data_IF_478898599529
#
_entry.id   IF_478898599529
#
_cell.length_a   1.000
_cell.length_b   1.000
_cell.length_c   1.000
_cell.angle_alpha   90.00
_cell.angle_beta   90.00
_cell.angle_gamma   90.00
#
_symmetry.space_group_name_H-M   'P 1'
#
loop_
_entity.id
_entity.type
_entity.pdbx_description
1 polymer ?
#
# COMPACT_ATOMS: atom_id res chain seq x y z
N UNK A 1 14.28 -21.30 16.28
CA UNK A 1 13.49 -20.80 14.73
C UNK A 1 12.43 -21.66 14.84
N UNK A 2 11.61 -21.12 15.47
CA UNK A 2 10.05 -21.80 15.51
C UNK A 2 9.86 -22.90 13.87
N UNK A 3 8.85 -23.95 14.07
CA UNK A 3 8.17 -24.47 13.06
C UNK A 3 7.40 -23.57 12.37
N UNK A 4 6.31 -22.68 12.42
CA UNK A 4 5.50 -22.02 11.61
C UNK A 4 5.99 -20.63 11.17
N UNK A 5 7.50 -20.52 11.43
CA UNK A 5 8.54 -19.29 11.59
C UNK A 5 8.88 -19.90 9.81
N UNK A 6 9.74 -21.45 9.87
CA UNK A 6 10.31 -22.15 8.70
C UNK A 6 8.68 -22.00 7.33
N UNK A 7 7.35 -22.25 8.07
CA UNK A 7 6.48 -22.41 6.87
C UNK A 7 6.32 -21.04 6.15
N UNK A 8 5.93 -20.01 7.08
CA UNK A 8 6.43 -18.30 6.68
C UNK A 8 7.10 -18.36 5.61
N UNK A 9 8.46 -18.41 5.86
CA UNK A 9 8.91 -18.29 4.86
C UNK A 9 9.36 -19.25 3.64
N UNK A 10 8.76 -20.70 3.78
CA UNK A 10 7.89 -20.93 2.40
C UNK A 10 6.92 -20.47 1.86
N UNK A 11 6.14 -20.21 2.52
CA UNK A 11 4.86 -19.56 2.23
C UNK A 11 4.68 -18.16 1.54
N UNK A 12 5.88 -17.45 1.80
CA UNK A 12 6.33 -16.16 1.31
C UNK A 12 6.39 -16.35 -0.72
N UNK A 13 7.24 -17.47 -0.42
CA UNK A 13 8.28 -18.19 -1.91
C UNK A 13 6.99 -18.88 -2.17
N UNK A 14 5.76 -19.34 -2.11
CA UNK A 14 5.02 -19.79 -2.55
C UNK A 14 3.79 -19.26 -2.73
N UNK A 15 2.73 -17.77 -2.12
CA UNK A 15 2.48 -17.27 -2.84
C UNK A 15 2.51 -16.53 -4.06
N UNK A 16 2.31 -16.83 -5.17
CA UNK A 16 2.60 -16.86 -6.47
C UNK A 16 0.87 -16.72 -7.53
N UNK A 17 0.15 -15.84 -6.69
CA UNK A 17 -0.95 -15.59 -7.59
C UNK A 17 -1.68 -14.59 -7.53
N UNK A 18 -2.47 -14.07 -8.23
CA UNK A 18 -3.68 -13.44 -8.49
C UNK A 18 -3.36 -11.39 -8.04
N UNK A 19 -3.65 -10.64 -9.48
CA UNK A 19 -4.13 -9.01 -9.12
C UNK A 19 -3.36 -8.43 -8.98
N UNK A 20 -3.00 -7.19 -9.56
CA UNK A 20 -3.25 -6.24 -10.35
C UNK A 20 -3.94 -5.07 -10.03
N UNK A 21 -3.24 -3.56 -10.50
CA UNK A 21 -3.99 -2.40 -10.00
C UNK A 21 -3.30 -1.49 -9.18
N UNK A 22 -2.47 -0.15 -10.02
CA UNK A 22 -1.91 0.78 -8.88
C UNK A 22 -2.59 2.36 -8.27
N UNK A 23 -2.28 2.57 -7.01
CA UNK A 23 -2.67 4.22 -6.95
C UNK A 23 -1.37 4.94 -6.22
N UNK A 24 -1.66 6.10 -6.31
CA UNK A 24 -0.42 7.53 -6.08
C UNK A 24 -0.87 7.50 -4.34
N UNK A 25 -0.03 8.08 -3.41
CA UNK A 25 -0.50 8.15 -1.66
C UNK A 25 -1.66 9.17 -1.82
N UNK A 26 -2.12 8.96 -0.48
CA UNK A 26 -3.22 10.07 0.27
C UNK A 26 -2.81 9.62 1.86
N UNK A 27 -3.76 10.76 2.91
CA UNK A 27 -2.91 10.67 3.98
C UNK A 27 -3.91 9.37 5.34
N UNK A 28 -4.97 9.17 4.66
CA UNK A 28 -5.67 8.48 5.77
C UNK A 28 -5.00 6.78 5.45
N UNK A 29 -5.03 6.79 6.90
CA UNK A 29 -4.38 5.48 7.41
C UNK A 29 -5.44 4.33 7.39
N UNK A 30 -6.42 4.32 6.92
CA UNK A 30 -7.45 3.15 6.61
C UNK A 30 -7.34 2.80 5.13
N UNK A 31 -6.54 2.97 4.59
CA UNK A 31 -5.79 2.29 2.89
C UNK A 31 -5.11 1.36 3.27
N UNK A 32 -5.03 -0.24 3.85
CA UNK A 32 -4.12 -0.52 4.23
C UNK A 32 -3.83 -1.98 3.81
N UNK A 33 -4.76 -2.26 2.67
CA UNK A 33 -4.23 -3.67 1.70
C UNK A 33 -2.94 -3.51 1.12
N UNK A 34 -2.90 -2.48 -0.39
CA UNK A 34 -1.65 -2.89 -1.41
C UNK A 34 -0.66 -2.30 -1.51
N UNK A 35 -0.98 -1.24 -1.66
CA UNK A 35 -0.67 0.32 -1.72
C UNK A 35 0.70 1.01 -0.89
N UNK A 36 0.90 0.75 0.14
CA UNK A 36 1.33 1.32 1.40
C UNK A 36 2.79 0.83 1.28
N UNK A 37 2.62 -0.84 1.26
CA UNK A 37 4.06 -1.22 1.29
C UNK A 37 4.93 -0.92 0.32
N UNK A 38 4.72 -0.40 -0.95
CA UNK A 38 5.74 -0.09 -2.08
C UNK A 38 5.95 1.41 -2.09
N UNK A 39 4.91 2.14 -0.80
CA UNK A 39 5.75 3.38 -0.71
C UNK A 39 7.55 3.25 0.01
N UNK A 40 7.02 2.60 1.38
CA UNK A 40 7.97 2.43 1.99
C UNK A 40 9.34 2.18 1.45
N UNK A 41 9.17 1.15 0.33
CA UNK A 41 10.23 0.09 -0.13
C UNK A 41 10.51 2.00 -1.02
N UNK A 42 9.84 2.27 -1.88
CA UNK A 42 10.37 3.69 -2.92
C UNK A 42 10.96 4.51 -1.97
N UNK A 43 10.64 5.03 -0.30
CA UNK A 43 11.70 5.56 0.05
C UNK A 43 12.89 5.14 -0.02
N UNK A 44 13.35 4.04 0.89
CA UNK A 44 15.03 3.32 1.16
C UNK A 44 15.26 3.08 -0.48
N UNK A 45 14.70 2.96 -1.69
CA UNK A 45 15.26 2.94 -2.85
C UNK A 45 15.55 4.54 -3.34
N UNK A 46 14.59 5.70 -3.02
CA UNK A 46 15.19 6.77 -3.17
C UNK A 46 16.62 7.61 -2.29
N UNK A 47 16.31 6.49 -0.69
CA UNK A 47 17.64 7.25 -0.07
C UNK A 47 18.41 6.45 -0.70
N UNK A 48 18.76 5.05 -1.03
CA UNK A 48 20.08 4.62 -1.85
C UNK A 48 20.22 5.12 -2.95
N UNK A 49 19.26 6.02 -4.10
CA UNK A 49 19.96 6.50 -5.29
C UNK A 49 20.44 8.18 -4.22
N UNK A 50 19.98 8.25 -4.20
CA UNK A 50 20.70 9.55 -3.16
C UNK A 50 22.01 9.73 -2.95
N UNK A 51 21.80 8.09 -2.40
CA UNK A 51 23.61 7.94 -1.90
C UNK A 51 24.43 7.90 -2.76
N UNK A 52 24.09 7.09 -3.66
CA UNK A 52 24.75 6.72 -5.15
C UNK A 52 25.29 7.60 -6.00
N UNK A 53 24.18 8.75 -5.75
CA UNK A 53 24.91 9.69 -6.38
C UNK A 53 25.66 11.03 -6.10
N UNK A 54 25.99 10.46 -4.75
CA UNK A 54 27.42 11.28 -4.21
C UNK A 54 28.55 10.73 -4.49
N UNK A 55 28.38 9.50 -5.18
CA UNK A 55 29.58 8.80 -5.21
C UNK A 55 30.41 9.43 -6.99
N UNK A 56 31.74 9.28 -7.34
CA UNK A 56 32.16 9.89 -8.49
C UNK A 56 31.71 9.09 -9.77
N UNK A 57 31.14 7.48 -9.76
CA UNK A 57 30.82 6.22 -10.76
C UNK A 57 29.22 6.85 -10.98
N UNK A 58 28.78 7.72 -11.79
CA UNK A 58 27.54 7.31 -12.44
C UNK A 58 26.78 6.07 -13.08
N UNK A 59 27.30 5.37 -13.21
CA UNK A 59 27.22 3.88 -13.81
C UNK A 59 25.84 3.05 -12.87
N UNK A 60 26.35 3.16 -11.08
CA UNK A 60 26.10 2.50 -10.25
C UNK A 60 24.32 3.01 -10.23
N UNK A 61 24.22 4.62 -10.40
CA UNK A 61 23.28 5.05 -10.48
C UNK A 61 22.16 4.61 -11.53
N UNK A 62 22.64 4.15 -12.54
CA UNK A 62 22.18 4.05 -13.91
C UNK A 62 21.33 2.84 -13.97
N UNK A 63 22.13 1.47 -13.58
CA UNK A 63 21.74 -0.10 -13.39
C UNK A 63 20.72 0.00 -12.36
N UNK A 64 20.51 0.78 -11.55
CA UNK A 64 20.06 1.18 -10.45
C UNK A 64 18.51 1.47 -10.65
N UNK A 65 18.24 2.32 -11.94
CA UNK A 65 16.91 2.57 -12.51
C UNK A 65 15.81 1.82 -12.95
N UNK A 66 17.29 1.06 -13.64
CA UNK A 66 16.02 -0.19 -14.67
C UNK A 66 15.56 -1.40 -13.66
N UNK A 67 15.88 -1.29 -12.18
CA UNK A 67 15.38 -2.60 -11.17
C UNK A 67 13.83 -1.79 -10.70
N UNK A 68 13.71 -0.92 -11.02
CA UNK A 68 12.48 -0.07 -10.21
C UNK A 68 11.34 -0.93 -10.19
N UNK A 69 10.92 -1.33 -11.53
CA UNK A 69 9.86 -1.83 -12.31
C UNK A 69 9.93 -3.55 -11.50
N UNK A 70 11.25 -3.91 -11.40
CA UNK A 70 10.99 -5.25 -10.73
C UNK A 70 10.84 -5.89 -9.40
N UNK A 71 11.27 -4.35 -8.90
CA UNK A 71 10.87 -3.99 -7.05
C UNK A 71 9.42 -3.94 -6.80
N UNK A 72 8.60 -3.27 -7.71
CA UNK A 72 7.27 -2.83 -7.75
C UNK A 72 6.30 -4.03 -7.90
N UNK A 73 6.69 -4.54 -9.00
CA UNK A 73 5.96 -5.86 -9.38
C UNK A 73 5.80 -6.84 -8.40
N UNK A 74 4.48 -7.67 -8.30
CA UNK A 74 4.13 -8.94 -7.87
C UNK A 74 5.42 -9.81 -8.18
N UNK A 75 6.00 -10.74 -7.76
CA UNK A 75 7.19 -11.64 -8.28
C UNK A 75 6.57 -12.78 -8.77
N UNK A 76 4.94 -12.93 -9.67
CA UNK A 76 4.27 -13.76 -10.46
C UNK A 76 4.10 -12.68 -11.28
N UNK A 77 4.12 -11.57 -11.54
CA UNK A 77 3.57 -10.45 -12.67
C UNK A 77 5.24 -9.82 -13.20
N UNK A 78 6.11 -10.60 -12.91
CA UNK A 78 7.71 -10.11 -13.78
C UNK A 78 7.49 -10.86 -14.91
N UNK A 79 8.25 -9.94 -16.05
CA UNK A 79 8.81 -10.85 -16.67
C UNK A 79 10.47 -10.94 -16.62
N UNK A 80 10.87 -11.79 -17.78
CA UNK A 80 12.37 -12.58 -17.93
C UNK A 80 12.95 -11.61 -17.67
N UNK A 81 12.72 -10.40 -18.15
CA UNK A 81 14.03 -9.16 -17.90
C UNK A 81 13.67 -9.06 -16.34
N UNK A 82 12.69 -8.82 -15.80
CA UNK A 82 12.32 -8.03 -14.72
C UNK A 82 12.53 -9.55 -13.34
N UNK A 83 12.82 -10.26 -13.71
CA UNK A 83 13.25 -11.47 -13.14
C UNK A 83 14.69 -11.47 -13.07
N UNK A 84 15.46 -11.25 -13.64
CA UNK A 84 16.53 -11.20 -13.68
C UNK A 84 17.19 -10.17 -13.12
N UNK A 85 16.88 -9.13 -13.44
CA UNK A 85 16.90 -8.17 -12.72
C UNK A 85 16.85 -8.15 -10.77
N UNK A 86 15.90 -9.00 -10.60
CA UNK A 86 15.35 -8.72 -9.39
C UNK A 86 16.39 -9.84 -8.50
N UNK A 87 17.36 -11.09 -9.49
CA UNK A 87 17.97 -12.00 -9.08
C UNK A 87 19.36 -11.00 -8.95
N UNK A 88 19.96 -10.37 -9.63
CA UNK A 88 21.14 -9.01 -9.61
C UNK A 88 20.68 -8.52 -8.01
N UNK A 89 19.63 -7.79 -8.07
CA UNK A 89 19.17 -7.08 -6.72
C UNK A 89 19.83 -7.96 -5.60
N UNK A 90 19.37 -9.66 -5.49
CA UNK A 90 19.49 -10.40 -4.59
C UNK A 90 20.23 -11.01 -4.50
N UNK A 91 21.51 -10.90 -5.16
CA UNK A 91 22.75 -11.20 -4.84
C UNK A 91 23.53 -10.40 -4.65
N UNK A 92 23.57 -9.08 -4.97
CA UNK A 92 23.69 -7.96 -4.34
C UNK A 92 23.87 -7.68 -2.88
N UNK A 93 22.36 -7.80 -2.92
CA UNK A 93 22.00 -7.85 -1.22
C UNK A 93 22.16 -6.72 -0.79
N UNK A 94 22.31 -6.48 0.61
CA UNK A 94 21.92 -4.82 1.26
C UNK A 94 20.34 -4.70 1.22
N UNK A 95 20.58 -2.69 1.57
CA UNK A 95 19.50 -2.71 2.49
C UNK A 95 18.08 -2.51 0.85
N UNK A 96 18.48 -2.54 0.05
CA UNK A 96 17.69 -2.92 -1.07
C UNK A 96 16.46 -4.28 -0.95
N UNK A 97 17.72 -5.25 -1.37
CA UNK A 97 17.14 -6.64 -0.98
C UNK A 97 16.25 -6.89 -0.08
N UNK A 98 16.78 -6.30 1.61
CA UNK A 98 15.95 -6.42 2.96
C UNK A 98 14.64 -5.84 3.22
N UNK A 99 14.92 -4.48 2.31
CA UNK A 99 13.63 -3.76 2.23
C UNK A 99 12.46 -4.46 1.16
N UNK A 100 12.78 -5.20 -0.39
CA UNK A 100 11.97 -5.88 -0.89
C UNK A 100 11.56 -6.90 -0.04
N UNK A 101 12.25 -7.98 0.67
CA UNK A 101 12.01 -8.85 1.70
C UNK A 101 10.90 -8.33 2.48
N UNK A 102 10.82 -6.95 3.23
CA UNK A 102 10.14 -6.47 4.28
C UNK A 102 8.82 -5.95 3.51
N UNK A 103 8.51 -5.90 2.41
CA UNK A 103 7.75 -5.32 1.43
C UNK A 103 6.78 -7.05 1.14
N UNK A 104 7.82 -7.76 0.58
CA UNK A 104 6.51 -9.34 0.48
C UNK A 104 6.69 -9.97 1.43
N UNK A 105 6.97 -10.27 2.35
CA UNK A 105 6.67 -10.56 3.82
C UNK A 105 5.66 -10.10 4.88
N UNK A 106 5.49 -8.47 4.32
CA UNK A 106 4.02 -7.86 4.91
C UNK A 106 2.85 -8.63 3.68
N UNK A 107 2.86 -7.89 2.59
CA UNK A 107 2.14 -8.54 1.59
C UNK A 107 1.82 -10.28 1.56
N UNK A 108 2.19 -11.18 2.26
CA UNK A 108 2.03 -12.76 2.75
C UNK A 108 1.10 -12.48 3.97
N UNK A 109 1.07 -11.18 4.75
CA UNK A 109 0.54 -11.68 5.73
C UNK A 109 -0.87 -11.22 5.67
N UNK A 110 -1.30 -10.37 4.69
CA UNK A 110 -2.61 -9.84 3.96
C UNK A 110 -3.00 -10.63 2.69
N UNK A 111 -2.47 -11.61 2.25
CA UNK A 111 -2.84 -12.69 1.35
C UNK A 111 -4.52 -13.80 1.70
N UNK A 112 -4.84 -13.05 2.49
CA UNK A 112 -6.17 -13.75 2.88
C UNK A 112 -6.15 -15.36 3.09
N UNK A 113 -5.08 -16.02 3.38
CA UNK A 113 -5.06 -17.87 3.37
C UNK A 113 -4.70 -18.26 4.94
N UNK A 114 -4.92 -17.25 6.08
CA UNK A 114 -4.30 -16.65 7.37
C UNK A 114 -5.37 -16.48 8.22
N UNK A 115 -5.45 -17.31 9.69
CA UNK A 115 -6.63 -17.21 10.48
C UNK A 115 -6.43 -16.10 11.57
N UNK A 116 -7.01 -15.09 11.98
CA UNK A 116 -7.23 -14.19 12.84
C UNK A 116 -5.85 -13.98 13.46
N UNK A 117 -5.55 -15.52 14.38
CA UNK A 117 -4.31 -15.97 15.24
C UNK A 117 -3.36 -15.82 15.09
N UNK A 118 -2.53 -16.35 13.79
CA UNK A 118 -1.33 -16.16 12.84
C UNK A 118 -1.32 -14.80 12.43
N UNK A 119 -2.27 -14.12 11.66
CA UNK A 119 -2.32 -12.71 11.28
C UNK A 119 -1.75 -11.71 12.34
N UNK A 120 -2.36 -12.10 13.49
CA UNK A 120 -1.74 -11.55 14.74
C UNK A 120 -0.43 -11.84 15.14
N UNK A 121 0.16 -12.90 14.93
CA UNK A 121 1.54 -13.61 15.55
C UNK A 121 2.02 -13.05 14.43
N UNK A 122 2.10 -12.91 13.45
CA UNK A 122 2.58 -12.89 12.46
C UNK A 122 2.99 -11.19 12.24
N UNK A 123 2.18 -10.44 12.23
CA UNK A 123 2.27 -8.95 12.46
C UNK A 123 3.64 -8.41 13.81
N UNK A 124 3.28 -9.31 14.24
CA UNK A 124 4.11 -8.96 16.02
C UNK A 124 5.68 -9.58 15.52
N UNK A 125 5.59 -10.63 14.85
CA UNK A 125 6.92 -11.25 14.12
C UNK A 125 7.83 -10.24 13.30
N UNK A 126 6.87 -9.71 12.47
CA UNK A 126 7.31 -8.81 11.50
C UNK A 126 7.50 -7.54 12.07
N UNK A 127 6.69 -6.59 13.05
CA UNK A 127 6.47 -5.27 13.62
C UNK A 127 8.35 -5.90 14.28
N UNK A 128 8.75 -6.71 15.35
CA UNK A 128 9.71 -7.18 16.02
C UNK A 128 11.40 -6.92 14.66
N UNK A 129 10.83 -7.61 13.37
CA UNK A 129 11.91 -7.81 12.70
C UNK A 129 12.28 -6.27 11.95
N UNK A 130 11.08 -5.52 11.10
CA UNK A 130 11.07 -4.25 11.13
C UNK A 130 11.96 -3.17 11.72
N UNK A 131 11.59 -3.13 13.40
CA UNK A 131 11.84 -2.36 14.26
C UNK A 131 13.97 -2.72 14.12
N UNK A 132 14.02 -3.91 13.67
CA UNK A 132 15.62 -4.17 13.62
C UNK A 132 16.10 -3.80 12.65
N UNK A 133 15.35 -3.69 11.39
CA UNK A 133 15.65 -3.61 9.88
C UNK A 133 17.21 -2.24 9.64
N UNK A 134 17.16 -1.75 10.24
CA UNK A 134 18.31 -0.60 10.52
C UNK A 134 17.31 0.67 8.86
N UNK A 135 16.24 0.09 8.54
CA UNK A 135 15.48 1.08 7.64
C UNK A 135 14.37 1.82 7.99
N UNK A 136 14.63 3.38 7.90
CA UNK A 136 13.93 3.86 9.01
C UNK A 136 12.18 4.19 8.18
N UNK A 137 12.23 4.05 7.21
CA UNK A 137 10.97 4.05 6.68
C UNK A 137 9.93 2.47 6.91
N UNK A 138 10.80 1.47 6.92
CA UNK A 138 10.20 0.22 7.97
C UNK A 138 10.44 0.33 9.76
N UNK A 139 10.82 1.09 10.15
CA UNK A 139 10.58 1.23 11.37
C UNK A 139 9.99 2.02 11.82
N UNK A 140 9.40 2.95 10.58
CA UNK A 140 8.14 4.00 10.84
C UNK A 140 6.69 3.42 10.80
N UNK A 141 6.89 2.22 9.72
CA UNK A 141 5.34 2.04 9.42
C UNK A 141 5.27 0.75 10.46
N UNK A 142 5.85 -0.11 10.88
CA UNK A 142 5.99 -0.93 12.39
C UNK A 142 5.62 -0.14 13.51
N UNK A 143 6.10 1.60 13.81
CA UNK A 143 5.10 1.81 15.03
C UNK A 143 3.55 2.08 14.67
N UNK A 144 3.92 2.75 13.45
CA UNK A 144 1.77 2.66 12.70
C UNK A 144 1.10 1.69 12.58
N UNK A 145 1.53 0.07 12.95
CA UNK A 145 0.91 -0.78 12.58
C UNK A 145 0.69 -0.79 13.85
N UNK A 146 1.95 -0.96 15.12
CA UNK A 146 1.44 -1.54 16.26
C UNK A 146 -0.16 -0.44 17.00
N UNK A 147 0.25 1.11 16.32
CA UNK A 147 -0.93 2.02 16.97
C UNK A 147 -2.29 1.57 16.38
N UNK A 148 -2.16 1.25 15.18
CA UNK A 148 -3.52 1.19 14.24
C UNK A 148 -3.89 -0.82 14.71
N UNK A 149 -3.27 -1.66 15.60
CA UNK A 149 -3.41 -3.07 15.31
C UNK A 149 -4.74 -3.25 15.59
N UNK A 150 -5.54 -3.14 16.33
CA UNK A 150 -7.00 -3.34 16.24
C UNK A 150 -7.86 -2.97 15.42
N UNK A 151 -7.81 -2.02 14.71
CA UNK A 151 -8.29 -1.40 13.64
C UNK A 151 -8.10 -2.42 12.14
N UNK A 152 -6.64 -2.91 12.48
CA UNK A 152 -6.36 -3.80 10.82
C UNK A 152 -6.51 -5.12 10.95
N UNK A 153 -6.71 -5.68 12.44
CA UNK A 153 -7.49 -7.14 12.84
C UNK A 153 -8.81 -6.88 12.77
N UNK A 154 -9.48 -6.04 13.29
CA UNK A 154 -10.83 -5.84 12.75
C UNK A 154 -11.49 -6.18 11.15
N UNK A 155 -10.21 -5.22 10.34
CA UNK A 155 -10.79 -5.05 8.87
C UNK A 155 -10.76 -6.25 8.46
N UNK A 156 -9.55 -7.23 8.87
CA UNK A 156 -9.31 -8.58 8.36
C UNK A 156 -10.77 -9.79 8.49
N UNK A 157 -10.49 -9.28 10.15
CA UNK A 157 -12.31 -10.39 10.04
C UNK A 157 -13.46 -9.82 9.35
N UNK A 158 -13.81 -8.68 9.31
CA UNK A 158 -14.55 -8.73 8.23
C UNK A 158 -14.96 -7.79 7.27
N UNK A 159 -13.87 -8.48 6.64
CA UNK A 159 -13.86 -8.33 5.34
C UNK A 159 -13.51 -7.24 4.43
N UNK A 160 -13.61 -6.02 5.55
CA UNK A 160 -13.86 -4.54 5.07
C UNK A 160 -12.81 -4.18 3.53
N UNK A 161 -13.57 -4.13 2.76
CA UNK A 161 -12.42 -3.35 1.52
C UNK A 161 -12.52 -1.93 1.38
N UNK A 162 -11.34 -1.86 1.18
CA UNK A 162 -11.04 -0.49 0.92
C UNK A 162 -11.47 0.50 -0.15
N UNK A 163 -12.49 -0.21 -0.84
CA UNK A 163 -12.89 -0.03 -2.20
C UNK A 163 -14.08 1.48 -1.85
N UNK A 164 -15.39 1.23 -1.13
CA UNK A 164 -15.99 1.90 -0.80
C UNK A 164 -15.02 3.35 -0.22
N UNK A 165 -14.15 3.53 0.28
CA UNK A 165 -13.86 4.68 0.88
C UNK A 165 -12.92 5.24 -0.01
N UNK A 166 -12.35 4.38 -1.03
CA UNK A 166 -11.41 5.04 -2.09
C UNK A 166 -12.23 5.59 -3.49
N UNK A 167 -13.32 5.01 -3.32
CA UNK A 167 -14.62 5.35 -3.94
C UNK A 167 -14.87 6.77 -3.66
N UNK A 168 -15.60 7.22 -2.36
CA UNK A 168 -15.88 7.74 -1.60
C UNK A 168 -14.73 9.17 -1.66
N UNK A 169 -13.59 8.66 -1.56
CA UNK A 169 -12.51 9.77 -1.93
C UNK A 169 -12.43 10.20 -3.34
N UNK A 170 -12.44 9.56 -4.42
CA UNK A 170 -12.62 9.55 -5.96
C UNK A 170 -13.47 10.54 -5.96
N UNK A 171 -14.69 10.31 -5.59
CA UNK A 171 -16.00 11.39 -6.07
C UNK A 171 -15.43 12.78 -5.51
N UNK A 172 -15.09 12.72 -3.87
CA UNK A 172 -14.55 14.36 -3.40
C UNK A 172 -14.12 14.81 -4.12
N UNK A 173 -12.94 13.93 -4.91
CA UNK A 173 -11.41 14.80 -5.51
C UNK A 173 -12.28 15.30 -6.83
N UNK A 174 -13.04 14.41 -7.59
CA UNK A 174 -13.81 14.90 -8.33
C UNK A 174 -15.10 16.05 -8.69
N UNK A 175 -15.44 16.40 -7.62
CA UNK A 175 -15.89 17.68 -6.54
C UNK A 175 -15.15 18.41 -6.66
N UNK A 176 -14.18 18.54 -5.89
CA UNK A 176 -13.15 19.58 -5.64
C UNK A 176 -12.28 20.26 -7.20
N UNK A 177 -12.28 19.37 -7.84
CA UNK A 177 -11.73 19.23 -9.32
C UNK A 177 -12.40 19.98 -10.16
N UNK A 178 -13.89 20.10 -9.94
CA UNK A 178 -14.80 20.78 -10.70
C UNK A 178 -15.08 22.28 -9.86
N UNK A 179 -14.94 22.59 -8.77
CA UNK A 179 -15.12 23.41 -8.03
C UNK A 179 -14.29 24.88 -8.03
N UNK A 180 -13.69 24.88 -8.93
CA UNK A 180 -12.54 26.11 -9.79
C UNK A 180 -13.24 26.80 -9.45
N UNK A 181 -13.09 28.07 -9.42
CA UNK A 181 -14.02 29.64 -9.10
C UNK A 181 -14.78 29.39 -7.83
N UNK A 182 -14.98 28.91 -6.80
CA UNK A 182 -15.87 29.15 -6.19
C UNK A 182 -14.96 29.81 -5.21
N UNK A 183 -15.65 30.96 -4.45
CA UNK A 183 -14.84 32.15 -3.22
C UNK A 183 -15.00 31.75 -1.99
N UNK A 184 -15.23 30.48 -1.99
CA UNK A 184 -15.27 29.82 -0.62
C UNK A 184 -15.10 28.50 -0.35
N UNK A 185 -14.40 28.04 0.58
CA UNK A 185 -14.29 26.54 0.60
C UNK A 185 -15.72 25.50 1.46
N UNK A 186 -16.76 26.62 1.96
CA UNK A 186 -17.69 26.49 2.16
C UNK A 186 -18.95 25.73 1.17
N UNK A 187 -18.56 26.58 -0.37
CA UNK A 187 -19.44 26.00 -1.13
C UNK A 187 -18.87 24.69 -1.83
N UNK A 188 -18.19 24.24 -1.77
CA UNK A 188 -17.30 22.99 -1.91
C UNK A 188 -18.09 21.70 -1.45
N UNK A 189 -18.02 22.25 0.03
CA UNK A 189 -18.16 21.11 1.21
C UNK A 189 -19.87 20.85 1.25
N UNK A 190 -20.60 21.93 0.69
CA UNK A 190 -21.90 21.72 0.48
C UNK A 190 -22.29 20.72 -0.68
N UNK A 191 -21.68 20.97 -1.76
CA UNK A 191 -21.51 19.87 -2.94
C UNK A 191 -21.24 18.96 -2.25
N UNK A 192 -19.88 18.89 -1.91
CA UNK A 192 -19.70 17.26 -0.96
C UNK A 192 -20.96 16.55 -0.33
N UNK A 193 -21.21 17.36 0.65
CA UNK A 193 -22.25 16.56 1.11
C UNK A 193 -24.04 16.48 0.46
N UNK A 194 -24.43 17.10 -0.35
CA UNK A 194 -25.40 17.49 -1.14
C UNK A 194 -25.03 15.77 -2.03
N UNK A 195 -23.83 15.52 -2.72
CA UNK A 195 -23.44 14.25 -3.52
C UNK A 195 -23.20 13.48 -2.88
N UNK A 196 -22.34 12.97 -0.81
CA UNK A 196 -21.78 11.92 -0.64
C UNK A 196 -22.27 11.82 1.07
N UNK A 197 -23.35 12.66 1.08
CA UNK A 197 -23.86 12.45 2.55
C UNK A 197 -25.23 12.41 2.48
N UNK A 198 -25.77 11.80 4.08
CA UNK A 198 -27.50 11.10 3.81
C UNK A 198 -28.17 12.01 4.10
N UNK A 199 -28.28 12.81 2.66
CA UNK A 199 -29.17 13.74 2.48
C UNK A 199 -30.72 13.03 1.54
N UNK A 200 -31.25 12.58 1.89
CA UNK A 200 -32.57 12.51 1.10
C UNK A 200 -32.97 13.71 -0.02
N UNK A 201 -32.85 13.78 -1.35
CA UNK A 201 -33.37 14.59 -2.11
C UNK A 201 -34.22 14.70 -3.26
N UNK A 202 -35.47 14.62 -2.88
CA UNK A 202 -37.10 14.64 -4.13
C UNK A 202 -36.17 15.33 -4.96
N UNK A 203 -36.07 15.12 -6.05
CA UNK A 203 -35.71 15.55 -7.28
C UNK A 203 -37.19 16.50 -8.03
N UNK A 204 -36.89 16.92 -8.58
CA UNK A 204 -38.32 18.18 -8.91
C UNK A 204 -39.15 17.10 -10.00
N UNK A 205 -38.57 16.53 -10.78
CA UNK A 205 -39.38 15.37 -11.58
C UNK A 205 -40.26 14.49 -10.70
N UNK A 206 -39.77 14.21 -9.52
CA UNK A 206 -40.40 12.95 -8.56
C UNK A 206 -41.62 13.81 -7.69
N UNK A 207 -41.81 15.08 -7.91
CA UNK A 207 -43.04 16.16 -7.78
C UNK A 207 -44.08 16.22 -8.68
N UNK A 208 -43.64 15.61 -9.85
CA UNK A 208 -44.94 15.99 -10.68
C UNK A 208 -45.92 14.92 -10.67
N UNK A 209 -45.69 13.67 -10.09
CA UNK A 209 -46.11 12.33 -10.36
C UNK A 209 -47.29 12.02 -8.80
N UNK A 210 -47.93 13.25 -8.31
CA UNK A 210 -48.55 13.29 -7.24
C UNK A 210 -49.53 14.46 -7.50
N UNK A 211 -50.16 15.02 -8.73
CA UNK A 211 -50.86 15.51 -9.12
C UNK A 211 -51.35 14.25 -10.04
N UNK A 212 -52.57 13.69 -9.87
CA UNK A 212 -53.50 12.63 -10.66
C UNK A 212 -54.42 12.57 -9.66
#
# INVERSE_FOLDING_TARGET
MNSKHRAYFRKVSSLKTSQNGKPRPAPDLILWGCVFHTTFLEEVRKDLWREMRKLPSPTFARKFAGARWALLKNPGTLTKRQGLALLAVKQRGGALWRAYEMKESLRAIFAGDLEIDEVNEMLDHWCKRASRSRLSSFIRLSKTIRTHRDGILASIRLGVSNGRVEGLNTKVRSIIARSYGFHSAKATLALVMLACGPIDLKLPYERASLST
#
